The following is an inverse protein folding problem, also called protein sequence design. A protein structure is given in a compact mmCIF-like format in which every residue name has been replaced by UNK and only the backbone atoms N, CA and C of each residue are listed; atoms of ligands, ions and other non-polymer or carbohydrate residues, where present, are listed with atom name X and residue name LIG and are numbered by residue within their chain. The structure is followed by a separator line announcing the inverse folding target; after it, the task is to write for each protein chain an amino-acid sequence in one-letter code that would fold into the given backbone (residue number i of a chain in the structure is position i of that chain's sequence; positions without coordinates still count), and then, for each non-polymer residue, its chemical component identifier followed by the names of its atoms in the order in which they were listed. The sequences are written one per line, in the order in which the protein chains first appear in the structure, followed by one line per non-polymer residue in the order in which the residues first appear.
data_IF_052907317183
#
_entry.id   IF_052907317183
#
_cell.length_a   1.000
_cell.length_b   1.000
_cell.length_c   1.000
_cell.angle_alpha   90.00
_cell.angle_beta   90.00
_cell.angle_gamma   90.00
#
_symmetry.space_group_name_H-M   'P 1'
#
loop_
_entity.id
_entity.type
_entity.pdbx_description
1 polymer ?
#
# COMPACT_ATOMS: atom_id res chain seq x y z
N UNK A 1 -6.15 -8.84 3.43
CA UNK A 1 -6.13 -7.90 4.20
C UNK A 1 -6.43 -6.31 3.69
N UNK A 2 -6.86 -5.79 4.34
CA UNK A 2 -6.83 -4.11 4.13
C UNK A 2 -6.17 -3.00 4.80
N UNK A 3 -5.24 -2.77 4.76
CA UNK A 3 -4.34 -1.79 5.32
C UNK A 3 -5.07 -0.54 5.87
N UNK A 4 -5.43 0.05 6.97
CA UNK A 4 -5.90 1.45 7.22
C UNK A 4 -4.88 2.23 7.40
N UNK A 5 -5.37 3.53 6.99
CA UNK A 5 -4.34 4.67 7.08
C UNK A 5 -3.92 5.35 8.71
N UNK A 6 -4.63 4.93 9.76
CA UNK A 6 -4.24 4.93 10.87
C UNK A 6 -3.19 4.18 11.14
N UNK A 7 -2.68 3.28 10.66
CA UNK A 7 -1.95 2.19 11.10
C UNK A 7 -0.44 2.72 10.70
N UNK A 8 -0.60 2.96 9.12
CA UNK A 8 0.77 3.87 8.41
C UNK A 8 0.95 4.95 8.66
N UNK A 9 0.48 6.12 9.26
CA UNK A 9 0.80 7.30 9.94
C UNK A 9 2.03 7.35 10.70
N UNK A 10 2.37 6.41 11.78
CA UNK A 10 3.10 6.19 12.67
C UNK A 10 4.43 5.86 11.73
N UNK A 11 4.23 5.46 10.76
CA UNK A 11 5.83 4.63 9.84
C UNK A 11 6.55 5.86 9.53
N UNK A 12 7.75 5.61 9.53
CA UNK A 12 8.59 6.86 8.70
C UNK A 12 8.43 6.76 7.69
N UNK A 13 8.97 7.51 6.61
CA UNK A 13 8.92 7.98 5.25
C UNK A 13 9.49 6.27 4.72
N UNK A 14 10.56 6.13 4.97
CA UNK A 14 11.26 5.00 4.51
C UNK A 14 10.58 3.50 5.20
N UNK A 15 10.16 3.18 5.64
CA UNK A 15 9.47 2.51 6.28
C UNK A 15 8.14 2.22 5.26
N UNK A 16 7.51 3.04 4.78
CA UNK A 16 6.60 2.84 3.91
C UNK A 16 6.87 3.38 2.68
N UNK A 17 7.45 3.25 1.92
CA UNK A 17 8.38 3.25 1.35
C UNK A 17 8.84 1.24 1.03
N UNK A 18 9.47 0.77 2.22
CA UNK A 18 9.14 -0.68 2.02
C UNK A 18 8.02 -0.99 1.95
N UNK A 19 7.20 -1.07 2.70
CA UNK A 19 5.84 -1.19 2.70
C UNK A 19 5.24 -1.41 1.17
N UNK A 20 6.03 -0.11 0.52
CA UNK A 20 5.40 0.08 -1.06
C UNK A 20 5.54 -1.21 -1.79
N UNK A 21 7.05 -1.70 -1.82
CA UNK A 21 8.08 -2.53 -2.64
C UNK A 21 6.88 -3.98 -2.08
N UNK A 22 6.68 -4.30 -0.62
CA UNK A 22 5.84 -5.32 -0.21
C UNK A 22 4.49 -5.58 -0.71
N UNK A 23 3.95 -4.06 -0.50
CA UNK A 23 2.19 -4.31 -0.91
C UNK A 23 2.20 -4.42 -2.35
N UNK A 24 3.33 -4.16 -3.44
CA UNK A 24 3.66 -4.36 -4.87
C UNK A 24 3.87 -5.66 -5.34
N UNK A 25 5.04 -6.43 -4.59
CA UNK A 25 5.12 -7.79 -4.44
C UNK A 25 3.66 -8.83 -4.37
N UNK A 26 3.40 -7.84 -3.41
CA UNK A 26 1.89 -9.43 -2.97
C UNK A 26 1.00 -8.85 -3.82
N UNK A 27 0.92 -7.52 -4.61
CA UNK A 27 -0.17 -7.49 -5.78
C UNK A 27 -0.35 -8.38 -7.14
N UNK A 28 1.44 -8.28 -7.39
CA UNK A 28 2.14 -9.05 -8.40
C UNK A 28 1.58 -10.66 -8.01
N UNK A 29 1.84 -11.40 -6.82
CA UNK A 29 1.45 -12.46 -6.58
C UNK A 29 -0.26 -12.49 -6.56
N UNK A 30 -1.32 -11.67 -6.45
CA UNK A 30 -2.65 -12.02 -6.33
C UNK A 30 -3.30 -12.15 -7.85
N UNK A 31 -1.89 -10.69 -8.53
CA UNK A 31 -2.82 -11.28 -10.49
C UNK A 31 -2.07 -12.60 -10.79
N UNK A 32 -1.15 -12.92 -10.01
CA UNK A 32 -0.82 -14.36 -10.59
C UNK A 32 -1.93 -15.13 -10.64
N UNK A 33 -2.17 -15.33 -9.25
CA UNK A 33 -3.29 -16.45 -8.46
C UNK A 33 -4.58 -15.93 -8.92
N UNK A 34 -5.16 -14.87 -9.62
CA UNK A 34 -6.30 -14.58 -10.56
C UNK A 34 -6.02 -15.17 -11.82
N UNK A 35 -5.17 -15.44 -12.54
CA UNK A 35 -5.15 -15.92 -13.63
C UNK A 35 -4.77 -17.62 -13.36
N UNK A 36 -4.60 -18.14 -12.07
CA UNK A 36 -4.32 -19.74 -12.34
C UNK A 36 -5.12 -20.03 -11.59
N UNK A 37 -5.91 -19.59 -10.19
CA UNK A 37 -6.84 -20.59 -9.21
C UNK A 37 -8.40 -19.00 -8.93
N UNK A 38 -9.20 -19.63 -8.29
CA UNK A 38 -10.20 -19.00 -7.77
C UNK A 38 -9.54 -18.23 -6.48
N UNK A 39 -9.68 -16.85 -6.79
CA UNK A 39 -9.38 -15.68 -5.99
C UNK A 39 -10.56 -15.49 -4.88
N UNK A 40 -10.40 -15.06 -3.72
CA UNK A 40 -11.33 -14.53 -3.54
C UNK A 40 -12.20 -13.47 -3.64
N UNK A 41 -13.39 -12.80 -3.42
CA UNK A 41 -14.00 -11.62 -3.32
C UNK A 41 -12.90 -10.46 -2.84
N UNK A 42 -12.71 -9.24 -3.66
CA UNK A 42 -12.36 -8.19 -3.10
C UNK A 42 -10.69 -8.35 -3.23
N UNK A 43 -10.25 -9.49 -2.75
CA UNK A 43 -8.68 -9.67 -2.58
C UNK A 43 -7.86 -8.73 -4.11
N UNK A 44 -8.10 -8.80 -4.90
CA UNK A 44 -7.64 -7.83 -5.91
C UNK A 44 -7.94 -6.32 -5.58
N UNK A 45 -9.02 -5.76 -5.33
CA UNK A 45 -9.29 -4.57 -4.74
C UNK A 45 -8.89 -3.98 -3.60
N UNK A 46 -8.57 -5.11 -2.95
CA UNK A 46 -7.89 -4.67 -1.73
C UNK A 46 -6.28 -4.73 -1.46
N UNK A 47 -5.26 -5.46 -2.77
CA UNK A 47 -4.26 -5.09 -2.93
C UNK A 47 -4.24 -4.16 -3.69
N UNK A 48 -4.96 -3.53 -4.63
CA UNK A 48 -5.15 -1.96 -5.07
C UNK A 48 -4.87 -0.81 -4.41
N UNK A 49 -5.58 -1.16 -3.09
CA UNK A 49 -6.36 -0.01 -2.12
C UNK A 49 -5.04 0.29 -1.33
N UNK A 50 -4.47 -0.96 -0.74
CA UNK A 50 -2.93 -1.26 -0.14
C UNK A 50 -2.32 -0.34 -0.19
N UNK A 51 -2.01 -0.42 -1.55
CA UNK A 51 -1.29 0.61 -2.61
C UNK A 51 -1.45 1.79 -2.22
N UNK A 52 -2.57 2.23 -2.91
CA UNK A 52 -3.18 3.53 -2.85
C UNK A 52 -2.94 4.27 -1.58
N UNK A 53 -3.43 3.65 -0.31
CA UNK A 53 -3.00 3.96 0.76
C UNK A 53 -1.91 4.91 1.30
N UNK A 54 -0.66 3.74 1.09
CA UNK A 54 0.37 3.73 1.53
C UNK A 54 0.89 5.28 0.56
N UNK A 55 0.87 5.52 -0.78
CA UNK A 55 1.44 6.44 -1.65
C UNK A 55 0.77 7.90 -1.45
N UNK A 56 -0.79 7.80 -0.76
CA UNK A 56 -1.12 8.61 -0.27
C UNK A 56 -0.33 9.15 0.94
N UNK A 57 -0.49 8.78 2.21
CA UNK A 57 1.01 8.50 3.15
C UNK A 57 2.09 8.88 2.81
N UNK A 58 2.30 8.56 1.76
CA UNK A 58 3.65 8.39 0.98
C UNK A 58 3.79 10.49 1.26
N UNK A 59 3.20 10.64 0.58
CA UNK A 59 2.61 12.35 -0.50
C UNK A 59 2.13 13.34 0.74
N UNK A 60 1.31 12.88 1.54
CA UNK A 60 0.76 13.46 2.78
C UNK A 60 2.62 14.32 3.49
N UNK A 61 2.56 13.04 4.39
CA UNK A 61 4.47 13.39 4.73
C UNK A 61 5.41 14.11 4.25
N UNK A 62 5.52 14.16 2.92
CA UNK A 62 6.47 14.87 2.24
C UNK A 62 5.85 15.57 2.09
N UNK A 63 4.50 16.24 1.69
CA UNK A 63 4.43 17.85 1.54
C UNK A 63 4.35 18.70 3.06
N UNK A 64 4.42 17.41 4.04
CA UNK A 64 4.10 18.54 5.46
C UNK A 64 5.51 19.04 5.48
N UNK A 65 6.71 17.63 5.40
CA UNK A 65 7.97 18.25 5.33
C UNK A 65 8.66 19.37 4.06
N UNK A 66 7.67 19.75 3.31
CA UNK A 66 8.09 21.02 2.55
C UNK A 66 6.93 22.34 3.06
N UNK A 67 6.18 21.76 3.93
CA UNK A 67 5.39 23.28 4.25
C UNK A 67 5.72 23.67 5.68
N UNK A 68 6.83 22.56 6.29
CA UNK A 68 7.62 22.98 7.68
C UNK A 68 9.53 23.43 7.71
N UNK A 69 9.50 23.65 6.24
CA UNK A 69 10.79 23.98 5.91
C UNK A 69 10.64 25.75 4.85
#
# INVERSE_FOLDING_TARGET
MKLLAKDLRNNSIEELEKNLVDAKSEMLQIRQKKQSAILKPNELRNGRRNVAVILTIIREKKYQQLLEK
#
